data_IF_691542817620
#
_entry.id   IF_691542817620
#
_cell.length_a   1.000
_cell.length_b   1.000
_cell.length_c   1.000
_cell.angle_alpha   90.00
_cell.angle_beta   90.00
_cell.angle_gamma   90.00
#
_symmetry.space_group_name_H-M   'P 1'
#
loop_
_entity.id
_entity.type
_entity.pdbx_description
1 polymer ?
#
# COMPACT_ATOMS: atom_id res chain seq x y z
N UNK A 1 -3.61 6.97 -66.75
CA UNK A 1 -3.33 7.07 -64.99
C UNK A 1 -2.98 6.42 -64.70
N UNK A 2 -1.23 5.83 -64.64
CA UNK A 2 -1.48 4.81 -63.24
C UNK A 2 -0.98 5.18 -61.66
N UNK A 3 -1.41 4.34 -60.97
CA UNK A 3 -1.55 4.98 -59.51
C UNK A 3 -0.31 4.72 -58.98
N UNK A 4 0.62 5.86 -58.92
CA UNK A 4 2.08 5.59 -58.26
C UNK A 4 2.05 4.54 -57.20
N UNK A 5 3.52 3.78 -57.56
CA UNK A 5 3.20 2.78 -56.26
C UNK A 5 4.27 3.41 -55.29
N UNK A 6 3.17 3.98 -54.07
CA UNK A 6 3.96 4.32 -52.62
C UNK A 6 5.10 3.57 -52.22
N UNK A 7 6.19 4.39 -51.94
CA UNK A 7 7.62 3.18 -51.60
C UNK A 7 7.18 2.45 -50.31
N UNK A 8 7.41 1.33 -50.03
CA UNK A 8 7.34 0.60 -49.02
C UNK A 8 8.27 0.38 -47.86
N UNK A 9 8.84 1.67 -47.51
CA UNK A 9 9.36 2.15 -46.68
C UNK A 9 8.79 2.82 -45.54
N UNK A 10 7.55 4.23 -45.89
CA UNK A 10 6.98 4.71 -44.63
C UNK A 10 6.05 4.32 -44.54
N UNK A 11 6.17 4.58 -43.12
CA UNK A 11 4.80 4.26 -41.84
C UNK A 11 3.44 4.39 -42.34
N UNK A 12 3.59 5.53 -43.47
CA UNK A 12 2.12 5.69 -44.32
C UNK A 12 1.70 4.71 -45.43
N UNK A 13 2.70 4.04 -46.12
CA UNK A 13 2.44 2.82 -46.84
C UNK A 13 1.68 1.47 -46.05
N UNK A 14 2.30 1.46 -44.86
CA UNK A 14 2.43 0.05 -44.38
C UNK A 14 0.87 -0.11 -43.43
N UNK A 15 -0.09 1.77 -43.34
CA UNK A 15 -1.35 1.31 -43.39
C UNK A 15 -1.74 1.63 -44.22
N UNK A 16 -1.73 1.12 -45.70
CA UNK A 16 -2.55 1.20 -46.96
C UNK A 16 -2.25 -0.45 -47.15
N UNK A 17 -1.41 -1.56 -46.64
CA UNK A 17 -1.36 -2.55 -46.79
C UNK A 17 -3.35 -3.66 -46.07
N UNK A 18 -3.49 -4.03 -47.68
CA UNK A 18 -4.83 -4.98 -46.90
C UNK A 18 -4.17 -5.81 -46.17
N UNK A 19 -5.10 -5.91 -44.73
CA UNK A 19 -4.77 -7.02 -43.80
C UNK A 19 -6.16 -7.73 -43.53
N UNK A 20 -7.19 -7.15 -44.43
CA UNK A 20 -8.20 -8.09 -44.30
C UNK A 20 -8.45 -9.81 -44.32
N UNK A 21 -7.43 -10.17 -45.39
CA UNK A 21 -7.54 -11.59 -45.08
C UNK A 21 -6.68 -12.24 -43.99
N UNK A 22 -5.86 -11.74 -43.37
CA UNK A 22 -4.74 -12.19 -42.40
C UNK A 22 -5.80 -12.12 -41.30
N UNK A 23 -6.85 -11.24 -40.81
CA UNK A 23 -7.88 -10.56 -39.78
C UNK A 23 -8.77 -11.84 -39.97
N UNK A 24 -9.35 -11.95 -40.97
CA UNK A 24 -10.12 -13.07 -41.46
C UNK A 24 -9.91 -14.66 -40.87
N UNK A 25 -8.80 -15.01 -41.27
CA UNK A 25 -8.17 -15.77 -41.11
C UNK A 25 -7.74 -16.61 -39.58
N UNK A 26 -7.52 -15.65 -38.84
CA UNK A 26 -7.12 -15.31 -37.37
C UNK A 26 -8.58 -15.72 -36.96
N UNK A 27 -9.43 -14.80 -37.29
CA UNK A 27 -10.75 -14.34 -36.49
C UNK A 27 -11.72 -16.02 -37.27
N UNK A 28 -11.47 -16.85 -38.19
CA UNK A 28 -11.97 -18.24 -38.65
C UNK A 28 -11.10 -18.87 -37.78
N UNK A 29 -9.42 -19.15 -37.51
CA UNK A 29 -9.01 -19.91 -36.45
C UNK A 29 -9.41 -19.69 -35.07
N UNK A 30 -9.62 -18.17 -33.92
CA UNK A 30 -10.42 -18.29 -33.01
C UNK A 30 -11.99 -19.02 -33.05
N UNK A 31 -12.90 -18.57 -34.19
CA UNK A 31 -14.21 -19.32 -34.00
C UNK A 31 -13.92 -20.86 -34.00
N UNK A 32 -12.70 -21.86 -34.42
CA UNK A 32 -12.53 -23.00 -35.25
C UNK A 32 -12.55 -23.32 -33.41
N UNK A 33 -11.82 -22.52 -32.69
CA UNK A 33 -11.50 -22.70 -31.53
C UNK A 33 -12.49 -22.78 -30.72
N UNK A 34 -13.19 -21.68 -30.45
CA UNK A 34 -14.53 -21.72 -29.89
C UNK A 34 -16.04 -22.68 -29.77
N UNK A 35 -15.05 -23.65 -31.08
CA UNK A 35 -16.48 -24.49 -31.21
C UNK A 35 -15.31 -26.00 -31.31
N UNK A 36 -14.52 -25.59 -30.56
CA UNK A 36 -13.27 -26.80 -30.34
C UNK A 36 -13.16 -28.14 -31.93
N UNK A 37 -13.32 -27.56 -33.22
CA UNK A 37 -13.72 -28.23 -34.04
C UNK A 37 -12.14 -28.10 -34.94
N UNK A 38 -10.75 -28.36 -34.15
CA UNK A 38 -9.97 -27.86 -34.62
C UNK A 38 -9.23 -29.35 -35.14
N UNK A 39 -9.61 -29.75 -36.36
CA UNK A 39 -9.04 -30.60 -37.07
C UNK A 39 -7.28 -31.28 -36.90
N UNK A 40 -6.52 -30.49 -37.22
CA UNK A 40 -5.36 -30.46 -37.50
C UNK A 40 -4.95 -30.87 -36.09
N UNK A 41 -5.71 -30.45 -34.76
CA UNK A 41 -5.04 -30.86 -33.50
C UNK A 41 -5.08 -32.58 -32.63
N UNK A 42 -6.60 -32.53 -33.15
CA UNK A 42 -7.07 -33.84 -32.93
C UNK A 42 -6.63 -35.04 -33.82
N UNK A 43 -6.24 -36.30 -33.05
CA UNK A 43 -5.72 -37.30 -34.08
C UNK A 43 -7.01 -38.21 -34.58
N UNK A 44 -6.30 -38.52 -35.66
CA UNK A 44 -7.31 -38.96 -36.59
C UNK A 44 -7.99 -40.09 -35.96
N UNK A 45 -7.75 -40.92 -35.32
CA UNK A 45 -8.25 -42.17 -34.45
C UNK A 45 -9.47 -41.74 -34.18
N UNK A 46 -9.42 -40.15 -33.47
CA UNK A 46 -10.80 -39.71 -32.36
C UNK A 46 -12.00 -39.04 -33.74
N UNK A 47 -11.41 -38.91 -34.70
CA UNK A 47 -12.37 -38.53 -35.91
C UNK A 47 -13.00 -39.69 -36.56
N UNK A 48 -12.03 -40.66 -36.88
CA UNK A 48 -12.60 -41.86 -38.23
C UNK A 48 -12.62 -42.79 -37.01
N UNK A 49 -14.13 -43.21 -36.94
CA UNK A 49 -14.31 -44.86 -36.38
C UNK A 49 -14.17 -45.68 -38.01
N UNK A 50 -13.28 -46.80 -38.28
CA UNK A 50 -13.51 -47.32 -39.21
C UNK A 50 -14.24 -49.08 -38.48
N UNK A 51 -15.47 -48.68 -39.05
CA UNK A 51 -16.37 -49.64 -38.72
C UNK A 51 -16.53 -50.65 -39.44
N UNK A 52 -14.92 -52.34 -38.88
CA UNK A 52 -15.38 -53.15 -39.43
C UNK A 52 -16.08 -54.17 -39.31
N UNK A 53 -16.92 -54.46 -38.28
CA UNK A 53 -17.79 -55.01 -38.16
C UNK A 53 -18.41 -55.49 -39.10
N UNK A 54 -18.93 -56.83 -39.62
CA UNK A 54 -19.52 -57.53 -40.91
C UNK A 54 -20.88 -57.00 -40.69
N UNK A 55 -21.53 -56.36 -41.74
CA UNK A 55 -22.68 -56.40 -41.84
C UNK A 55 -23.71 -57.23 -41.72
N UNK A 56 -24.14 -57.77 -40.05
CA UNK A 56 -25.47 -58.53 -40.42
C UNK A 56 -26.48 -58.07 -40.52
N UNK A 57 -27.22 -58.50 -41.49
CA UNK A 57 -27.77 -57.96 -42.55
C UNK A 57 -29.61 -58.50 -41.63
N UNK A 58 -29.58 -59.29 -40.41
CA UNK A 58 -30.54 -59.71 -40.40
C UNK A 58 -30.50 -59.50 -38.48
N UNK A 59 -30.11 -58.18 -38.40
CA UNK A 59 -30.53 -57.87 -36.89
C UNK A 59 -31.88 -57.00 -36.86
N UNK A 60 -32.71 -56.89 -36.26
CA UNK A 60 -33.87 -56.04 -35.86
C UNK A 60 -32.92 -54.76 -35.24
N UNK A 61 -34.14 -53.66 -35.75
CA UNK A 61 -33.69 -52.52 -35.47
C UNK A 61 -33.29 -52.20 -34.28
N UNK A 62 -32.40 -51.76 -33.36
CA UNK A 62 -31.97 -51.11 -32.03
C UNK A 62 -33.84 -50.56 -31.31
N UNK A 63 -34.58 -51.53 -30.71
CA UNK A 63 -35.81 -50.70 -29.68
C UNK A 63 -35.51 -49.03 -29.26
N UNK A 64 -36.19 -48.23 -30.00
CA UNK A 64 -35.86 -46.55 -28.89
C UNK A 64 -35.78 -46.78 -27.67
N UNK A 65 -35.02 -47.11 -26.26
CA UNK A 65 -34.93 -46.70 -25.45
C UNK A 65 -35.99 -45.93 -24.83
N UNK A 66 -36.94 -46.69 -23.99
CA UNK A 66 -37.57 -45.76 -22.82
C UNK A 66 -37.56 -44.35 -22.61
N UNK A 67 -38.40 -43.55 -22.23
CA UNK A 67 -37.95 -42.51 -21.30
C UNK A 67 -37.26 -42.67 -20.01
N UNK A 68 -37.50 -43.67 -19.27
CA UNK A 68 -36.50 -44.08 -18.37
C UNK A 68 -35.71 -44.75 -17.79
N UNK A 69 -35.07 -45.43 -19.37
CA UNK A 69 -33.60 -46.01 -19.55
C UNK A 69 -33.07 -44.89 -20.41
N UNK A 70 -33.80 -43.99 -20.99
CA UNK A 70 -32.55 -42.60 -21.52
C UNK A 70 -32.44 -41.66 -19.96
N UNK A 71 -33.36 -41.59 -19.16
CA UNK A 71 -32.72 -41.13 -17.57
C UNK A 71 -31.62 -41.57 -16.95
N UNK A 72 -31.79 -42.82 -16.78
CA UNK A 72 -31.21 -43.91 -16.17
C UNK A 72 -29.09 -43.55 -16.80
N UNK A 73 -29.25 -43.48 -18.22
CA UNK A 73 -28.03 -43.82 -19.23
C UNK A 73 -27.37 -42.80 -19.07
N UNK A 74 -27.99 -40.94 -18.67
CA UNK A 74 -27.70 -39.86 -18.53
C UNK A 74 -26.79 -40.01 -17.23
N UNK A 75 -25.84 -39.71 -17.07
CA UNK A 75 -24.69 -39.44 -16.19
C UNK A 75 -25.02 -38.14 -15.51
N UNK A 76 -24.98 -37.87 -14.37
CA UNK A 76 -25.04 -36.57 -13.29
C UNK A 76 -24.50 -35.69 -14.30
N UNK A 77 -24.87 -34.53 -14.34
CA UNK A 77 -24.35 -33.21 -14.67
C UNK A 77 -22.88 -32.76 -14.02
N UNK A 78 -22.84 -33.71 -13.00
CA UNK A 78 -21.30 -33.17 -11.84
C UNK A 78 -20.47 -33.94 -12.52
N UNK A 79 -21.08 -35.31 -12.61
CA UNK A 79 -20.07 -36.24 -13.45
C UNK A 79 -19.71 -35.90 -14.87
N UNK A 80 -20.35 -35.60 -15.46
CA UNK A 80 -20.21 -35.28 -16.44
C UNK A 80 -18.94 -33.82 -16.96
N UNK A 81 -19.21 -32.87 -15.84
CA UNK A 81 -17.95 -31.64 -15.53
C UNK A 81 -16.86 -32.48 -14.75
N UNK A 82 -17.20 -33.08 -14.25
CA UNK A 82 -15.74 -33.63 -13.46
C UNK A 82 -15.07 -34.75 -14.48
N UNK A 83 -15.26 -35.34 -15.68
CA UNK A 83 -14.93 -35.82 -16.57
C UNK A 83 -14.15 -34.83 -17.69
N UNK A 84 -14.98 -33.87 -17.60
CA UNK A 84 -14.53 -32.75 -18.69
C UNK A 84 -12.84 -32.14 -18.10
N UNK A 85 -13.35 -31.65 -16.78
CA UNK A 85 -12.73 -31.41 -15.97
C UNK A 85 -10.85 -31.61 -15.74
N UNK A 86 -10.72 -33.06 -16.54
CA UNK A 86 -9.77 -33.72 -16.48
C UNK A 86 -9.08 -33.61 -17.28
N UNK A 87 -9.65 -32.86 -18.68
CA UNK A 87 -8.72 -32.65 -20.02
C UNK A 87 -8.21 -31.15 -20.36
N UNK A 88 -9.12 -30.26 -19.14
CA UNK A 88 -8.65 -29.11 -19.23
C UNK A 88 -7.30 -28.68 -19.13
N UNK A 89 -6.11 -28.43 -19.67
CA UNK A 89 -5.63 -28.21 -19.51
C UNK A 89 -5.40 -26.62 -18.24
N UNK A 90 -4.93 -25.92 -17.26
CA UNK A 90 -5.01 -24.71 -16.91
C UNK A 90 -4.21 -24.19 -18.09
N UNK A 91 -5.44 -22.69 -17.64
CA UNK A 91 -4.74 -21.22 -18.19
C UNK A 91 -4.12 -20.86 -17.66
N UNK A 92 -2.83 -21.24 -17.03
CA UNK A 92 -1.36 -20.58 -16.34
C UNK A 92 -0.53 -19.76 -17.78
N UNK A 93 -1.17 -19.99 -19.06
CA UNK A 93 -0.78 -19.14 -20.01
C UNK A 93 -0.98 -17.99 -20.01
N UNK A 94 -0.34 -17.30 -19.32
CA UNK A 94 -0.64 -15.60 -19.40
C UNK A 94 -0.57 -15.01 -20.83
N UNK A 95 -1.94 -14.70 -21.52
CA UNK A 95 -2.33 -14.11 -22.42
C UNK A 95 -1.02 -12.84 -22.38
N UNK A 96 -0.30 -12.70 -23.13
CA UNK A 96 0.71 -11.60 -23.86
C UNK A 96 -0.21 -10.18 -23.37
N UNK A 97 0.69 -9.76 -22.66
CA UNK A 97 0.41 -8.41 -21.80
C UNK A 97 0.52 -7.22 -23.09
N UNK A 98 0.11 -7.35 -24.48
CA UNK A 98 0.10 -6.33 -25.44
C UNK A 98 -1.37 -5.51 -26.10
N UNK A 99 -2.30 -6.15 -25.19
CA UNK A 99 -3.46 -6.07 -25.58
C UNK A 99 -4.36 -4.77 -24.25
N UNK A 100 -3.32 -4.61 -23.34
CA UNK A 100 -4.25 -3.86 -22.40
C UNK A 100 -3.36 -2.07 -22.61
N UNK A 101 -4.17 -1.96 -22.90
CA UNK A 101 -4.37 -0.16 -23.67
C UNK A 101 -4.03 0.97 -22.58
N UNK A 102 -2.75 1.16 -22.87
CA UNK A 102 -2.40 2.46 -21.39
C UNK A 102 -3.10 3.59 -21.14
N UNK A 103 -3.64 3.43 -20.21
CA UNK A 103 -4.49 5.12 -20.09
C UNK A 103 -3.76 6.30 -20.81
N UNK A 104 -3.88 6.92 -21.40
CA UNK A 104 -3.53 8.13 -21.86
C UNK A 104 -3.41 9.24 -21.11
N UNK A 105 -2.46 9.68 -20.81
CA UNK A 105 -1.70 10.93 -19.31
C UNK A 105 -2.59 11.96 -19.77
N UNK A 106 -3.44 12.45 -19.02
CA UNK A 106 -4.30 13.31 -18.61
C UNK A 106 -3.07 14.91 -18.47
N UNK A 107 -3.57 15.55 -19.57
CA UNK A 107 -2.93 16.79 -20.02
C UNK A 107 -2.85 17.86 -18.53
N UNK A 108 -2.39 17.69 -17.55
CA UNK A 108 -2.09 18.44 -16.51
C UNK A 108 -0.83 19.43 -16.68
N UNK A 109 -0.97 20.66 -16.97
CA UNK A 109 -0.07 21.70 -16.74
C UNK A 109 1.08 21.48 -15.71
N UNK A 110 1.90 20.85 -15.44
CA UNK A 110 3.03 20.97 -14.79
C UNK A 110 4.03 22.27 -15.79
N UNK A 111 4.79 23.15 -14.55
CA UNK A 111 5.32 24.18 -15.13
C UNK A 111 6.56 23.55 -16.00
N UNK A 112 6.89 24.10 -17.01
CA UNK A 112 7.90 23.41 -17.99
C UNK A 112 9.51 23.33 -17.51
N UNK A 113 9.36 24.24 -16.50
CA UNK A 113 11.03 24.11 -16.00
C UNK A 113 11.78 23.25 -15.29
N UNK A 114 10.59 22.10 -13.92
CA UNK A 114 10.86 21.23 -13.67
C UNK A 114 11.41 19.92 -14.71
N UNK A 115 10.23 20.37 -15.55
CA UNK A 115 10.06 18.71 -16.26
C UNK A 115 11.33 18.61 -17.13
N UNK A 116 11.78 19.52 -17.24
CA UNK A 116 13.28 19.87 -18.74
C UNK A 116 14.50 19.37 -17.50
N UNK A 117 14.48 20.07 -16.27
CA UNK A 117 16.04 19.23 -15.56
C UNK A 117 15.78 17.94 -14.87
N UNK A 118 14.50 17.17 -14.64
CA UNK A 118 14.62 16.17 -14.38
C UNK A 118 14.58 14.80 -15.87
N UNK A 119 14.12 15.40 -16.71
CA UNK A 119 14.38 14.77 -18.02
C UNK A 119 15.95 15.06 -18.18
N UNK A 120 16.76 15.65 -18.38
CA UNK A 120 17.71 16.04 -18.33
C UNK A 120 19.42 15.34 -17.26
N UNK A 121 18.68 15.22 -16.30
CA UNK A 121 19.39 14.47 -15.27
C UNK A 121 18.87 12.52 -15.63
N UNK A 122 17.65 12.50 -15.95
CA UNK A 122 17.59 11.15 -16.33
C UNK A 122 18.37 10.77 -17.86
N UNK A 123 18.57 11.37 -18.70
CA UNK A 123 19.47 11.12 -19.69
C UNK A 123 21.06 11.22 -19.21
N UNK A 124 21.42 11.98 -18.44
CA UNK A 124 22.83 12.06 -18.12
C UNK A 124 23.14 10.85 -17.06
N UNK A 125 22.09 10.12 -16.34
CA UNK A 125 22.65 8.88 -15.75
C UNK A 125 22.11 7.56 -16.32
N UNK A 126 21.18 7.63 -17.42
CA UNK A 126 21.35 6.59 -18.63
C UNK A 126 22.72 6.72 -19.27
N UNK A 127 22.73 7.75 -19.83
CA UNK A 127 24.52 7.60 -20.44
C UNK A 127 25.45 7.48 -20.01
N UNK A 128 25.47 7.66 -18.40
CA UNK A 128 26.39 7.03 -17.74
C UNK A 128 26.44 5.72 -17.30
N UNK A 129 25.87 4.80 -17.19
CA UNK A 129 25.41 3.33 -17.64
C UNK A 129 25.54 3.16 -18.48
N UNK A 130 25.14 3.16 -19.85
CA UNK A 130 25.74 2.92 -20.84
C UNK A 130 27.30 3.24 -21.06
N UNK A 131 27.76 4.29 -20.67
CA UNK A 131 29.62 4.46 -20.82
C UNK A 131 30.02 3.37 -20.27
N UNK A 132 29.79 3.14 -18.76
CA UNK A 132 29.92 1.96 -17.89
C UNK A 132 29.82 0.30 -18.87
N UNK A 133 28.57 0.63 -19.45
CA UNK A 133 28.64 -0.94 -19.73
C UNK A 133 29.29 -0.91 -20.97
N UNK A 134 29.87 0.17 -21.80
CA UNK A 134 30.73 -0.03 -23.18
C UNK A 134 32.45 -0.35 -22.58
N UNK A 135 32.61 0.73 -21.32
CA UNK A 135 33.51 -0.25 -21.21
C UNK A 135 33.84 -1.25 -20.96
N UNK A 136 32.95 -2.55 -19.53
CA UNK A 136 32.46 -3.10 -19.03
C UNK A 136 33.16 -4.60 -20.41
N UNK A 137 32.37 -4.19 -21.58
CA UNK A 137 32.47 -5.05 -22.88
C UNK A 137 33.36 -4.82 -23.99
N UNK A 138 34.44 -3.87 -23.49
CA UNK A 138 35.81 -3.91 -24.46
C UNK A 138 37.00 -4.99 -23.53
N UNK A 139 37.00 -5.51 -22.41
CA UNK A 139 37.82 -6.31 -21.63
C UNK A 139 37.53 -7.88 -22.27
N UNK A 140 36.87 -8.07 -23.28
CA UNK A 140 36.18 -9.52 -23.79
C UNK A 140 36.55 -9.44 -25.31
N UNK A 141 37.10 -9.89 -25.50
CA UNK A 141 37.71 -10.45 -26.68
C UNK A 141 39.34 -11.00 -26.91
N UNK A 142 39.90 -11.81 -26.71
CA UNK A 142 40.81 -12.21 -27.10
C UNK A 142 41.40 -13.76 -27.69
N UNK A 143 40.96 -13.87 -28.85
CA UNK A 143 41.04 -15.86 -29.77
C UNK A 143 39.66 -15.84 -30.26
N UNK A 144 39.52 -15.17 -31.38
CA UNK A 144 39.15 -16.26 -32.53
C UNK A 144 39.78 -16.62 -33.71
N UNK A 145 40.56 -17.91 -32.86
CA UNK A 145 41.04 -18.85 -34.14
C UNK A 145 40.20 -19.41 -35.15
N UNK A 146 40.98 -19.31 -36.49
CA UNK A 146 39.95 -19.47 -37.79
C UNK A 146 39.30 -20.85 -37.93
N UNK A 147 38.19 -20.53 -38.28
CA UNK A 147 37.45 -21.77 -39.06
C UNK A 147 37.83 -20.96 -40.83
N UNK A 148 38.47 -22.00 -41.88
CA UNK A 148 38.74 -22.05 -43.02
C UNK A 148 37.68 -22.56 -44.02
N UNK A 149 37.51 -21.34 -45.06
CA UNK A 149 36.27 -21.72 -46.19
C UNK A 149 37.08 -23.27 -46.86
N UNK A 150 36.16 -24.12 -46.65
CA UNK A 150 36.02 -25.16 -47.53
C UNK A 150 34.88 -25.52 -47.98
N UNK A 151 34.68 -25.61 -49.19
CA UNK A 151 33.89 -26.21 -50.42
C UNK A 151 33.62 -27.73 -49.47
N UNK A 152 32.28 -27.71 -49.16
CA UNK A 152 31.20 -28.60 -49.45
C UNK A 152 30.27 -29.09 -49.91
N UNK A 153 30.62 -30.05 -51.04
CA UNK A 153 29.91 -30.47 -52.25
C UNK A 153 28.03 -30.84 -51.70
N UNK A 154 27.22 -30.00 -52.48
CA UNK A 154 25.64 -30.27 -51.95
C UNK A 154 25.20 -31.80 -52.57
N UNK A 155 25.83 -32.22 -53.01
CA UNK A 155 25.21 -33.32 -53.76
C UNK A 155 25.43 -34.94 -53.66
N UNK A 156 26.95 -34.93 -52.88
CA UNK A 156 27.11 -36.03 -51.72
C UNK A 156 25.97 -36.96 -51.36
N UNK A 157 25.65 -38.05 -51.59
CA UNK A 157 24.66 -39.05 -51.08
C UNK A 157 25.05 -39.72 -49.61
N UNK A 158 24.40 -38.50 -48.65
CA UNK A 158 24.37 -39.40 -47.24
C UNK A 158 25.28 -40.12 -46.34
N UNK A 159 26.18 -39.56 -45.97
CA UNK A 159 27.22 -40.01 -45.12
C UNK A 159 27.04 -39.39 -43.75
N UNK A 160 26.79 -39.81 -42.97
CA UNK A 160 26.97 -39.06 -41.51
C UNK A 160 26.32 -38.07 -40.80
N UNK A 161 24.61 -38.25 -40.89
CA UNK A 161 23.97 -37.49 -39.90
C UNK A 161 25.01 -37.01 -38.70
N UNK A 162 25.27 -35.21 -38.72
CA UNK A 162 26.19 -34.96 -37.81
C UNK A 162 25.27 -35.23 -36.28
N UNK A 163 25.81 -35.61 -35.29
CA UNK A 163 25.62 -36.46 -34.21
C UNK A 163 24.82 -34.67 -33.60
N UNK A 164 23.62 -34.47 -33.24
CA UNK A 164 23.56 -33.48 -32.73
C UNK A 164 24.34 -32.32 -32.11
N UNK A 165 24.76 -31.27 -32.81
CA UNK A 165 25.55 -30.28 -31.80
C UNK A 165 25.29 -30.54 -30.65
N UNK A 166 26.10 -30.00 -30.10
CA UNK A 166 26.15 -30.48 -28.69
C UNK A 166 25.40 -29.38 -27.93
N UNK A 167 24.40 -29.62 -27.52
CA UNK A 167 23.49 -28.58 -27.08
C UNK A 167 23.51 -27.67 -26.20
N UNK A 168 24.55 -27.37 -25.56
CA UNK A 168 25.38 -26.83 -24.24
C UNK A 168 25.98 -25.85 -25.24
N UNK A 169 26.82 -26.22 -26.36
CA UNK A 169 27.40 -25.21 -27.32
C UNK A 169 26.77 -24.18 -28.01
N UNK A 170 25.25 -24.35 -28.64
CA UNK A 170 24.24 -23.66 -28.91
C UNK A 170 23.63 -23.21 -27.55
N UNK A 171 23.09 -23.35 -26.65
CA UNK A 171 22.12 -22.92 -25.52
C UNK A 171 23.57 -21.82 -24.83
N UNK A 172 24.73 -21.53 -24.66
CA UNK A 172 25.68 -20.78 -24.57
C UNK A 172 25.69 -19.79 -25.31
N UNK A 173 25.45 -19.97 -26.39
CA UNK A 173 25.32 -18.78 -27.58
C UNK A 173 23.87 -18.39 -27.81
N UNK A 174 22.68 -19.26 -27.22
CA UNK A 174 21.37 -17.90 -26.84
C UNK A 174 21.45 -17.87 -25.35
N UNK A 175 22.33 -18.24 -24.42
CA UNK A 175 22.32 -17.27 -22.97
C UNK A 175 22.64 -16.41 -23.07
N UNK A 176 23.18 -16.24 -24.11
CA UNK A 176 23.87 -14.62 -23.67
C UNK A 176 23.03 -13.54 -25.14
N UNK A 177 22.11 -14.25 -25.75
CA UNK A 177 20.59 -13.54 -26.00
C UNK A 177 19.48 -13.38 -25.74
N UNK A 178 19.17 -14.26 -24.81
CA UNK A 178 18.38 -14.12 -23.87
C UNK A 178 18.41 -13.45 -22.34
N UNK A 179 18.23 -11.77 -22.27
CA UNK A 179 18.46 -11.65 -21.14
C UNK A 179 18.19 -12.94 -19.61
N UNK A 180 18.96 -13.28 -18.90
CA UNK A 180 19.01 -14.36 -17.86
C UNK A 180 18.17 -13.57 -17.37
N UNK A 181 17.01 -14.50 -16.67
CA UNK A 181 15.98 -13.88 -16.05
C UNK A 181 16.53 -13.37 -14.88
N UNK A 182 16.73 -11.88 -14.32
CA UNK A 182 17.32 -11.65 -13.29
C UNK A 182 16.67 -12.44 -11.98
N UNK A 183 17.52 -12.84 -11.34
CA UNK A 183 17.37 -14.07 -10.24
C UNK A 183 16.93 -13.12 -9.18
N UNK A 184 15.65 -13.49 -8.49
CA UNK A 184 14.92 -13.28 -7.78
C UNK A 184 15.51 -12.34 -6.33
N UNK A 185 15.60 -11.43 -6.17
CA UNK A 185 16.52 -10.93 -4.92
C UNK A 185 16.10 -11.56 -3.75
N UNK A 186 17.82 -11.69 -3.22
CA UNK A 186 17.70 -12.94 -1.95
C UNK A 186 17.40 -12.19 -0.62
N UNK A 187 16.85 -11.54 -0.76
CA UNK A 187 16.74 -10.72 0.21
C UNK A 187 14.87 -10.48 0.76
N UNK A 188 14.70 -11.75 0.04
CA UNK A 188 13.08 -11.98 0.88
C UNK A 188 12.86 -12.25 1.93
N UNK A 189 12.55 -11.63 3.02
CA UNK A 189 12.75 -11.69 4.76
C UNK A 189 12.04 -12.90 4.51
N UNK A 190 12.59 -13.31 5.83
CA UNK A 190 11.74 -14.85 6.40
C UNK A 190 10.52 -14.67 6.25
N UNK A 191 9.47 -15.46 5.40
CA UNK A 191 8.01 -15.75 5.51
C UNK A 191 7.57 -16.00 6.55
N UNK A 192 6.96 -14.84 7.75
CA UNK A 192 5.99 -15.36 8.59
C UNK A 192 4.55 -16.04 8.32
N UNK A 193 4.47 -17.09 9.15
CA UNK A 193 3.54 -18.14 8.63
C UNK A 193 1.90 -16.85 8.71
N UNK A 194 1.64 -16.81 7.24
CA UNK A 194 0.56 -16.64 6.61
C UNK A 194 -0.80 -17.03 7.37
N UNK A 195 -2.00 -16.48 8.07
CA UNK A 195 -3.28 -16.77 8.35
C UNK A 195 -4.07 -17.45 7.38
N UNK A 196 -4.98 -18.17 7.04
CA UNK A 196 -5.83 -18.78 5.79
C UNK A 196 -6.09 -18.10 5.33
N UNK A 197 -6.17 -17.97 3.69
CA UNK A 197 -6.89 -17.24 3.03
C UNK A 197 -8.63 -16.56 3.37
N UNK A 198 -8.79 -17.99 4.06
CA UNK A 198 -10.43 -17.90 4.48
C UNK A 198 -10.54 -18.58 6.16
N UNK A 199 -10.96 -17.34 6.76
CA UNK A 199 -11.19 -18.13 8.30
C UNK A 199 -12.02 -18.95 8.23
N UNK A 200 -12.41 -19.98 9.23
CA UNK A 200 -13.28 -20.69 9.15
C UNK A 200 -14.18 -19.81 10.08
N UNK A 201 -15.48 -18.85 10.56
CA UNK A 201 -16.52 -18.77 10.81
C UNK A 201 -16.67 -19.72 12.36
N UNK A 202 -17.14 -19.13 14.16
CA UNK A 202 -16.81 -19.97 14.59
C UNK A 202 -18.93 -21.07 14.08
N UNK A 203 -19.02 -22.15 14.68
CA UNK A 203 -19.77 -23.38 14.32
C UNK A 203 -21.33 -23.23 15.18
N UNK A 204 -21.19 -22.13 15.79
CA UNK A 204 -22.48 -21.15 16.50
C UNK A 204 -23.07 -20.60 15.84
N UNK A 205 -22.17 -20.00 14.65
CA UNK A 205 -22.67 -18.97 13.75
C UNK A 205 -23.65 -19.46 12.38
N UNK A 206 -23.38 -20.45 12.56
CA UNK A 206 -24.24 -21.12 11.87
C UNK A 206 -25.42 -20.75 11.67
N UNK A 207 -26.35 -21.24 10.26
CA UNK A 207 -28.19 -21.24 10.37
C UNK A 207 -28.25 -21.84 11.18
N UNK A 208 -28.14 -23.07 11.37
CA UNK A 208 -28.79 -24.09 13.12
C UNK A 208 -28.06 -24.59 13.60
N UNK A 209 -27.14 -23.82 14.49
CA UNK A 209 -26.64 -24.50 15.49
C UNK A 209 -26.57 -24.79 16.92
N UNK A 210 -25.99 -25.84 17.40
CA UNK A 210 -26.16 -25.86 18.17
C UNK A 210 -26.28 -25.31 19.48
N UNK A 211 -27.24 -25.66 20.67
CA UNK A 211 -27.62 -24.48 21.34
C UNK A 211 -26.04 -23.90 22.27
N UNK A 212 -25.17 -25.13 22.71
CA UNK A 212 -24.18 -24.72 23.52
C UNK A 212 -23.50 -23.78 22.47
N UNK A 213 -23.00 -24.26 21.34
CA UNK A 213 -22.18 -23.28 20.40
C UNK A 213 -23.07 -21.92 20.05
N UNK A 214 -24.30 -21.65 19.92
CA UNK A 214 -24.74 -21.16 19.59
C UNK A 214 -24.26 -19.48 20.81
N UNK A 215 -24.61 -20.24 21.95
CA UNK A 215 -24.90 -19.42 23.44
C UNK A 215 -22.80 -19.17 23.55
N UNK A 216 -22.05 -19.61 23.27
CA UNK A 216 -20.67 -19.46 23.24
C UNK A 216 -20.39 -18.52 21.88
N UNK A 217 -20.94 -18.52 21.25
CA UNK A 217 -20.48 -16.93 19.97
C UNK A 217 -21.15 -16.29 20.63
N UNK A 218 -22.79 -16.41 21.08
CA UNK A 218 -23.27 -15.26 21.55
C UNK A 218 -21.90 -14.75 22.74
N UNK A 219 -21.67 -15.04 23.38
CA UNK A 219 -21.18 -14.86 24.79
C UNK A 219 -19.80 -14.22 24.20
N UNK A 220 -18.94 -14.67 23.06
CA UNK A 220 -17.88 -13.56 22.56
C UNK A 220 -18.17 -12.63 21.69
N UNK A 221 -19.02 -12.42 21.22
CA UNK A 221 -20.10 -11.41 20.76
C UNK A 221 -20.06 -10.20 21.26
N UNK A 222 -21.20 -10.71 22.60
CA UNK A 222 -21.04 -9.57 23.72
C UNK A 222 -19.74 -9.13 24.47
N UNK A 223 -19.40 -10.50 24.42
CA UNK A 223 -17.86 -9.31 25.13
C UNK A 223 -16.70 -8.52 24.27
N UNK A 224 -17.04 -8.68 23.39
CA UNK A 224 -15.92 -7.90 22.26
C UNK A 224 -17.24 -6.46 22.12
N UNK A 225 -18.80 -6.06 22.25
CA UNK A 225 -19.31 -5.01 22.66
C UNK A 225 -19.02 -4.20 24.06
N UNK A 226 -19.24 -5.13 24.91
CA UNK A 226 -18.72 -4.88 26.17
C UNK A 226 -17.16 -3.95 26.31
N UNK A 227 -16.33 -4.70 25.81
CA UNK A 227 -14.98 -3.93 25.74
C UNK A 227 -14.99 -2.70 24.83
N UNK A 228 -15.71 -2.03 23.84
CA UNK A 228 -16.17 -1.59 22.85
C UNK A 228 -16.74 -0.28 23.79
N UNK A 229 -17.76 -0.77 24.74
CA UNK A 229 -18.75 0.36 25.77
C UNK A 229 -17.63 0.86 26.87
N UNK A 230 -17.04 -0.73 27.59
CA UNK A 230 -16.26 0.19 28.34
C UNK A 230 -14.61 1.03 28.28
N UNK A 231 -14.06 0.88 26.77
CA UNK A 231 -13.68 1.64 25.85
C UNK A 231 -13.93 3.19 26.03
N UNK A 232 -15.26 3.23 25.49
CA UNK A 232 -15.99 4.52 24.91
C UNK A 232 -16.25 4.77 26.29
N UNK A 233 -16.91 4.08 27.65
CA UNK A 233 -17.59 4.55 28.66
C UNK A 233 -15.80 5.71 29.35
N UNK A 234 -15.07 4.67 29.49
CA UNK A 234 -13.50 5.13 29.97
C UNK A 234 -13.05 6.31 29.33
N UNK A 235 -13.21 6.78 28.25
CA UNK A 235 -12.90 7.84 27.10
C UNK A 235 -13.89 8.95 27.42
N UNK A 236 -14.91 8.63 28.05
CA UNK A 236 -16.30 9.91 28.32
C UNK A 236 -15.68 10.24 29.44
N UNK A 237 -14.99 9.15 30.80
CA UNK A 237 -14.61 9.91 31.85
C UNK A 237 -13.78 10.57 31.85
N UNK A 238 -12.79 10.51 30.72
CA UNK A 238 -11.15 11.13 30.72
C UNK A 238 -11.59 12.72 29.97
N UNK A 239 -12.46 12.53 29.38
CA UNK A 239 -12.87 13.85 28.28
C UNK A 239 -13.15 14.45 29.46
N UNK A 240 -12.73 15.78 30.15
CA UNK A 240 -13.67 16.71 31.09
C UNK A 240 -15.31 17.06 30.45
N UNK A 241 -16.11 17.30 31.56
CA UNK A 241 -17.42 16.95 31.28
C UNK A 241 -17.13 18.48 30.81
N UNK A 242 -16.97 19.68 30.70
CA UNK A 242 -16.51 21.04 30.30
C UNK A 242 -16.83 20.76 28.95
N UNK A 243 -16.70 20.48 28.23
CA UNK A 243 -16.85 20.62 26.71
C UNK A 243 -18.46 20.14 26.16
N UNK A 244 -19.11 20.05 27.27
CA UNK A 244 -20.54 19.37 26.93
C UNK A 244 -20.98 20.52 27.76
N UNK A 245 -21.09 21.08 28.75
CA UNK A 245 -21.86 21.68 29.97
C UNK A 245 -21.29 23.01 29.55
N UNK A 246 -20.38 23.57 28.78
CA UNK A 246 -19.75 25.09 28.72
C UNK A 246 -21.06 25.78 28.08
N UNK A 247 -21.39 26.85 28.77
CA UNK A 247 -22.06 28.21 27.92
C UNK A 247 -21.34 28.66 27.10
N UNK A 248 -21.69 28.67 25.91
CA UNK A 248 -21.18 29.35 24.69
C UNK A 248 -20.67 31.00 24.79
N UNK A 249 -20.16 31.57 25.86
CA UNK A 249 -20.05 32.48 26.33
C UNK A 249 -19.05 33.22 26.56
N UNK A 250 -18.41 31.88 27.66
CA UNK A 250 -16.93 31.83 28.27
C UNK A 250 -16.11 31.66 27.33
N UNK A 251 -15.41 32.84 27.35
CA UNK A 251 -14.12 33.04 25.93
C UNK A 251 -12.97 32.01 26.86
N UNK A 252 -11.68 31.78 25.94
CA UNK A 252 -10.89 30.55 26.42
C UNK A 252 -9.74 31.20 27.27
N UNK A 253 -9.67 32.11 27.58
CA UNK A 253 -8.69 32.82 28.22
C UNK A 253 -8.75 32.81 29.52
N UNK A 254 -9.71 32.82 30.84
CA UNK A 254 -9.48 33.37 31.93
C UNK A 254 -9.57 31.76 32.52
N UNK A 255 -9.75 30.73 32.03
CA UNK A 255 -9.61 29.56 32.19
C UNK A 255 -7.88 28.51 32.19
N UNK A 256 -6.96 29.33 31.14
CA UNK A 256 -5.84 28.82 30.98
C UNK A 256 -5.24 30.24 31.50
N UNK A 257 -5.25 31.16 32.33
CA UNK A 257 -4.85 31.68 33.56
C UNK A 257 -5.26 30.66 35.07
N UNK A 258 -6.52 30.47 34.78
CA UNK A 258 -6.65 29.84 36.31
C UNK A 258 -6.19 27.97 36.38
N UNK A 259 -5.76 28.04 35.04
CA UNK A 259 -5.03 26.23 35.53
C UNK A 259 -3.26 26.82 35.57
N UNK A 260 -2.72 27.76 35.08
CA UNK A 260 -1.52 28.47 35.51
C UNK A 260 -1.45 28.76 36.98
N UNK A 261 -2.22 29.14 37.59
CA UNK A 261 -2.13 29.38 38.91
C UNK A 261 -1.87 28.20 39.75
N UNK A 262 -2.80 27.27 39.66
CA UNK A 262 -2.60 26.00 40.64
C UNK A 262 -1.21 25.25 40.66
N UNK A 263 -0.40 25.31 40.25
CA UNK A 263 1.29 24.27 39.42
C UNK A 263 1.93 25.38 40.40
N UNK A 264 2.03 26.21 41.09
CA UNK A 264 3.11 27.16 42.05
C UNK A 264 3.15 26.38 43.31
N UNK A 265 2.06 26.07 44.35
CA UNK A 265 2.19 25.62 45.65
C UNK A 265 2.16 24.17 45.80
N UNK A 266 2.91 23.47 45.62
CA UNK A 266 3.06 22.33 46.67
C UNK A 266 4.76 21.84 46.14
N UNK A 267 5.16 22.03 47.39
CA UNK A 267 5.99 21.06 48.04
C UNK A 267 7.44 21.70 48.56
N UNK A 268 7.81 23.06 49.27
CA UNK A 268 9.01 23.67 49.46
C UNK A 268 8.46 23.38 50.85
N UNK A 269 7.97 22.36 51.95
CA UNK A 269 8.12 22.81 53.29
C UNK A 269 9.33 21.90 53.68
N UNK A 270 9.92 22.66 54.66
CA UNK A 270 10.93 22.62 56.39
C UNK A 270 12.17 21.72 55.84
N UNK A 271 13.17 22.64 55.81
CA UNK A 271 13.80 22.68 57.02
C UNK A 271 14.42 24.16 57.24
N UNK A 272 13.55 24.61 58.07
CA UNK A 272 13.84 25.54 59.28
C UNK A 272 14.83 25.44 60.12
N UNK A 273 16.29 25.21 60.04
CA UNK A 273 17.00 25.41 61.14
C UNK A 273 16.35 26.82 61.91
N UNK A 274 15.33 26.51 62.53
CA UNK A 274 15.44 28.01 63.74
C UNK A 274 16.83 27.81 64.19
N UNK A 275 17.65 28.83 64.12
CA UNK A 275 18.80 29.75 65.36
C UNK A 275 17.80 30.08 66.37
N UNK A 276 16.58 29.39 67.11
CA UNK A 276 16.61 30.13 67.95
C UNK A 276 17.86 30.38 68.85
N UNK A 277 18.63 31.84 68.66
CA UNK A 277 19.01 32.71 69.77
C UNK A 277 18.55 32.62 70.93
N UNK A 278 18.45 31.71 72.42
CA UNK A 278 18.45 31.56 73.27
C UNK A 278 19.16 32.57 73.95
N UNK A 279 18.68 34.19 74.11
CA UNK A 279 19.27 34.93 74.89
C UNK A 279 19.71 34.10 76.84
N UNK A 280 21.04 33.07 76.40
CA UNK A 280 21.27 33.14 77.52
C UNK A 280 22.87 34.00 78.02
N UNK A 281 22.58 34.65 78.74
CA UNK A 281 23.41 35.62 78.80
C UNK A 281 25.20 35.03 78.71
N UNK A 282 25.89 36.02 77.86
CA UNK A 282 27.19 36.31 77.72
C UNK A 282 28.09 35.90 79.37
N UNK A 283 28.02 34.21 79.76
CA UNK A 283 28.68 33.77 80.53
C UNK A 283 30.16 33.66 80.13
N UNK A 284 31.11 34.46 80.26
CA UNK A 284 32.50 34.37 79.41
C UNK A 284 32.85 33.05 80.47
N UNK A 285 32.79 31.91 79.17
CA UNK A 285 33.16 30.61 79.70
C UNK A 285 34.78 30.81 80.46
N UNK A 286 34.98 30.53 81.34
CA UNK A 286 36.00 30.47 82.04
C UNK A 286 37.18 29.97 81.70
N UNK A 287 38.18 30.76 80.68
CA UNK A 287 39.48 30.51 80.48
C UNK A 287 40.26 29.85 81.16
N UNK A 288 40.63 28.30 80.66
CA UNK A 288 40.69 26.83 81.10
C UNK A 288 42.67 27.23 81.85
N UNK A 289 42.05 27.10 83.16
CA UNK A 289 43.51 27.11 84.01
C UNK A 289 44.50 26.77 83.11
N UNK A 290 45.65 27.43 82.70
CA UNK A 290 47.03 27.22 82.63
C UNK A 290 47.29 25.52 82.75
N UNK A 291 47.08 24.66 81.95
CA UNK A 291 47.19 23.15 82.64
C UNK A 291 48.93 23.15 82.70
N UNK A 292 49.07 22.79 83.47
CA UNK A 292 50.99 22.33 83.82
C UNK A 292 51.38 21.42 82.58
N UNK A 293 52.43 21.58 82.23
CA UNK A 293 53.46 20.95 81.29
C UNK A 293 53.23 19.38 81.13
N UNK A 294 53.22 18.94 82.63
CA UNK A 294 52.60 17.28 82.73
C UNK A 294 51.60 17.16 82.33
N UNK A 295 50.02 17.81 82.75
CA UNK A 295 49.31 17.66 82.74
C UNK A 295 48.93 17.17 80.73
N UNK A 296 49.77 18.48 80.19
CA UNK A 296 49.44 18.56 78.48
C UNK A 296 50.09 17.27 77.98
N UNK A 297 51.12 16.82 78.29
CA UNK A 297 51.89 15.81 77.55
C UNK A 297 50.98 14.45 77.91
N UNK A 298 50.25 14.78 79.38
CA UNK A 298 49.39 13.40 79.60
C UNK A 298 48.32 13.02 78.53
N UNK A 299 47.66 14.55 78.49
CA UNK A 299 46.07 14.65 77.68
C UNK A 299 46.94 14.26 76.04
N UNK A 300 48.14 14.49 75.73
CA UNK A 300 48.07 14.47 74.35
C UNK A 300 48.67 12.98 73.88
N UNK A 301 49.08 12.64 75.16
CA UNK A 301 49.61 11.09 74.79
C UNK A 301 47.91 10.18 74.94
N UNK A 302 46.93 10.70 75.78
CA UNK A 302 45.40 10.38 75.86
C UNK A 302 44.86 10.37 74.22
N UNK A 303 45.32 11.77 73.76
CA UNK A 303 44.69 11.79 72.34
C UNK A 303 45.35 10.87 71.17
N UNK A 304 46.71 11.07 71.34
CA UNK A 304 46.77 10.13 70.67
C UNK A 304 46.63 8.71 70.41
N UNK A 305 46.63 8.08 71.57
CA UNK A 305 45.91 6.57 72.00
C UNK A 305 44.56 6.75 71.48
N UNK A 306 43.84 7.54 71.17
CA UNK A 306 42.31 7.58 71.07
C UNK A 306 42.08 7.93 69.37
N UNK A 307 43.22 8.50 69.14
CA UNK A 307 43.45 8.67 67.76
C UNK A 307 43.89 7.95 66.96
N UNK A 308 44.69 6.75 67.46
CA UNK A 308 45.40 5.14 67.00
C UNK A 308 43.91 4.47 66.95
N UNK A 309 43.09 4.33 68.15
CA UNK A 309 41.90 3.43 67.92
C UNK A 309 41.24 3.90 66.97
N UNK A 310 41.00 5.42 66.86
CA UNK A 310 39.65 5.33 65.92
C UNK A 310 40.20 5.36 64.50
N UNK A 311 41.41 5.08 64.27
CA UNK A 311 42.21 4.46 62.92
C UNK A 311 42.01 3.07 63.09
N UNK A 312 42.27 2.51 63.95
CA UNK A 312 41.73 0.81 64.14
C UNK A 312 40.55 0.48 64.13
N UNK A 313 39.44 1.36 64.58
CA UNK A 313 38.13 1.10 64.49
C UNK A 313 37.67 1.24 63.31
N UNK A 314 37.96 2.51 62.80
CA UNK A 314 38.19 2.85 61.10
C UNK A 314 38.18 1.82 59.82
N UNK A 315 39.65 1.50 60.43
CA UNK A 315 40.20 0.11 59.36
C UNK A 315 39.07 -1.76 59.65
N UNK A 316 38.69 -1.54 61.38
CA UNK A 316 38.23 -2.90 61.01
C UNK A 316 36.66 -2.67 60.84
N UNK A 317 36.15 -1.52 60.89
CA UNK A 317 34.71 -1.32 59.97
C UNK A 317 34.97 -1.09 58.57
N UNK A 318 36.42 -0.58 57.68
CA UNK A 318 36.65 -1.17 56.18
C UNK A 318 36.44 -2.84 55.87
N UNK A 319 37.19 -3.41 56.83
CA UNK A 319 37.60 -4.54 56.89
C UNK A 319 36.01 -5.90 56.69
N UNK A 320 35.36 -5.23 57.80
CA UNK A 320 33.94 -5.87 57.71
C UNK A 320 33.04 -5.10 56.58
N UNK A 321 33.11 -4.20 55.59
CA UNK A 321 32.72 -4.35 54.67
C UNK A 321 33.29 -4.52 53.28
N UNK A 322 34.69 -4.93 53.47
CA UNK A 322 35.47 -5.97 52.48
C UNK A 322 34.67 -7.03 52.93
N UNK A 323 34.64 -7.70 53.97
CA UNK A 323 34.23 -9.22 53.90
C UNK A 323 32.31 -9.10 53.69
N UNK A 324 32.43 -8.36 53.29
CA UNK A 324 30.77 -8.18 52.68
C UNK A 324 30.69 -8.04 51.24
N UNK A 325 32.11 -7.74 50.48
CA UNK A 325 31.56 -7.13 49.34
C UNK A 325 31.11 -8.83 48.61
N UNK A 326 31.65 -10.18 48.66
CA UNK A 326 30.96 -11.44 48.15
C UNK A 326 29.18 -11.64 48.67
N UNK A 327 29.08 -11.20 49.77
CA UNK A 327 27.34 -11.48 49.35
C UNK A 327 27.15 -10.09 48.78
N UNK A 328 27.19 -9.28 48.76
CA UNK A 328 26.75 -7.98 47.66
C UNK A 328 26.92 -8.15 46.08
N UNK A 329 28.09 -8.95 45.90
CA UNK A 329 28.30 -10.00 44.49
C UNK A 329 26.98 -10.76 44.33
N UNK A 330 26.67 -11.49 44.95
CA UNK A 330 25.58 -12.51 45.10
C UNK A 330 24.37 -11.57 44.94
N UNK A 331 23.98 -11.00 45.82
CA UNK A 331 22.58 -10.57 46.08
C UNK A 331 22.48 -9.33 44.46
N UNK A 332 23.52 -8.76 44.14
CA UNK A 332 23.30 -7.90 42.78
C UNK A 332 23.50 -9.04 41.90
N UNK A 333 24.17 -10.49 41.37
CA UNK A 333 23.87 -11.22 40.62
C UNK A 333 22.19 -11.94 40.37
N UNK A 334 21.79 -12.14 41.74
CA UNK A 334 20.69 -12.52 42.17
C UNK A 334 19.11 -11.45 41.35
N UNK A 335 19.63 -10.58 41.91
CA UNK A 335 19.29 -9.24 41.36
C UNK A 335 19.07 -8.90 39.91
N UNK A 336 20.12 -9.78 39.22
CA UNK A 336 20.48 -9.10 37.53
C UNK A 336 19.82 -10.42 36.75
N UNK A 337 19.70 -11.63 37.48
CA UNK A 337 19.41 -12.74 37.19
C UNK A 337 17.32 -12.73 37.10
N UNK A 338 16.98 -12.19 38.34
CA UNK A 338 15.58 -12.34 38.61
C UNK A 338 15.17 -11.14 37.41
N UNK A 339 15.89 -9.77 37.76
CA UNK A 339 15.44 -9.33 35.95
C UNK A 339 15.78 -9.28 34.74
N UNK A 340 16.74 -10.29 34.34
CA UNK A 340 16.42 -10.76 33.23
C UNK A 340 15.49 -11.77 33.20
N UNK A 341 15.31 -12.95 33.94
CA UNK A 341 14.49 -13.79 33.97
C UNK A 341 13.01 -12.72 33.32
N UNK A 342 12.70 -11.70 34.56
CA UNK A 342 11.61 -10.74 34.24
C UNK A 342 11.68 -10.37 32.69
N UNK A 343 12.49 -10.33 32.37
CA UNK A 343 12.75 -9.46 31.08
C UNK A 343 12.43 -10.57 29.65
N UNK A 344 13.10 -11.85 30.32
CA UNK A 344 12.61 -12.98 29.02
C UNK A 344 11.20 -13.84 29.05
N UNK A 345 10.57 -12.98 30.27
CA UNK A 345 8.99 -13.61 30.48
C UNK A 345 8.46 -12.33 29.62
N UNK A 346 8.55 -11.16 29.55
CA UNK A 346 8.09 -10.02 29.15
C UNK A 346 8.25 -10.16 27.52
N UNK A 347 9.77 -10.81 26.86
CA UNK A 347 9.98 -11.06 25.36
C UNK A 347 9.22 -12.42 25.24
N UNK A 348 8.88 -12.99 25.72
CA UNK A 348 8.38 -14.27 25.49
C UNK A 348 6.75 -14.02 25.47
N UNK A 349 5.82 -13.17 26.41
CA UNK A 349 4.64 -12.80 26.37
C UNK A 349 4.23 -12.36 24.53
N UNK A 350 5.72 -11.11 24.47
CA UNK A 350 5.13 -10.31 23.74
C UNK A 350 5.51 -11.01 22.09
N UNK A 351 6.58 -11.73 21.75
CA UNK A 351 7.01 -12.30 20.67
C UNK A 351 5.26 -13.35 20.10
N UNK A 352 4.49 -14.30 21.71
CA UNK A 352 3.62 -14.67 21.53
C UNK A 352 2.45 -14.11 20.90
N UNK A 353 2.28 -12.74 21.71
CA UNK A 353 1.06 -11.70 21.06
C UNK A 353 1.44 -11.17 19.95
N UNK A 354 2.64 -10.77 18.99
CA UNK A 354 2.99 -10.58 17.81
C UNK A 354 2.65 -12.15 16.72
N UNK A 355 3.06 -13.50 17.03
CA UNK A 355 2.81 -14.45 16.48
C UNK A 355 1.16 -14.11 16.42
N UNK A 356 0.33 -14.25 17.38
CA UNK A 356 -1.26 -14.10 17.06
C UNK A 356 -1.63 -12.97 16.28
N UNK A 357 -1.32 -11.85 16.83
CA UNK A 357 -1.98 -10.92 16.12
C UNK A 357 -1.61 -10.62 14.94
N UNK A 358 -2.13 -9.82 13.85
CA UNK A 358 -1.80 -9.50 12.23
C UNK A 358 -0.26 -8.45 12.41
N UNK A 359 0.72 -8.82 11.30
CA UNK A 359 1.22 -8.41 10.94
C UNK A 359 0.97 -6.29 10.69
N UNK A 360 1.48 -5.44 11.54
CA UNK A 360 1.20 -4.22 11.20
C UNK A 360 1.65 -3.54 9.81
N UNK A 361 1.09 -3.34 8.65
CA UNK A 361 1.88 -2.48 7.88
C UNK A 361 1.07 -0.84 7.77
N UNK A 362 2.17 -0.17 7.75
CA UNK A 362 1.63 1.30 8.14
C UNK A 362 1.99 1.51 9.39
N UNK A 363 0.72 3.02 9.47
CA UNK A 363 0.53 3.04 10.90
C UNK A 363 -0.70 2.85 11.64
N UNK A 364 -1.92 2.67 10.98
CA UNK A 364 -2.91 1.55 11.04
C UNK A 364 -3.12 0.53 11.87
N UNK A 365 -3.65 -0.18 12.87
CA UNK A 365 -3.78 -1.04 13.49
C UNK A 365 -4.75 -1.56 12.81
N UNK A 366 -4.81 -3.33 12.62
CA UNK A 366 -5.88 -3.81 12.04
C UNK A 366 -6.56 -4.05 13.13
N UNK A 367 -7.70 -3.83 12.83
CA UNK A 367 -9.39 -3.78 13.12
C UNK A 367 -9.80 -5.16 12.75
N UNK A 368 -9.92 -6.05 13.81
CA UNK A 368 -10.88 -7.40 13.12
C UNK A 368 -12.78 -6.61 12.93
N UNK A 369 -13.48 -7.71 12.11
CA UNK A 369 -14.73 -7.61 11.68
C UNK A 369 -15.27 -7.77 12.79
N UNK A 370 -16.53 -7.26 13.48
CA UNK A 370 -17.05 -8.17 14.62
C UNK A 370 -18.22 -9.34 13.81
N UNK A 371 -18.06 -10.20 15.13
CA UNK A 371 -18.07 -11.47 15.09
C UNK A 371 -19.98 -11.41 14.43
N UNK A 372 -19.94 -12.17 13.49
CA UNK A 372 -21.51 -11.92 12.81
C UNK A 372 -22.36 -13.39 13.57
N UNK A 373 -23.23 -13.43 14.55
CA UNK A 373 -24.21 -14.27 14.79
C UNK A 373 -25.16 -13.41 14.95
N UNK A 374 -26.63 -14.81 14.76
CA UNK A 374 -27.61 -14.62 14.37
C UNK A 374 -28.50 -14.40 16.39
N UNK A 375 -28.82 -13.71 17.08
CA UNK A 375 -29.54 -13.58 18.18
C UNK A 375 -31.23 -15.09 17.76
N UNK A 376 -30.86 -15.05 19.47
CA UNK A 376 -32.00 -15.99 19.60
C UNK A 376 -33.36 -15.78 18.88
N UNK A 377 -34.22 -14.45 19.20
CA UNK A 377 -35.19 -14.45 18.69
C UNK A 377 -35.43 -14.80 16.32
N UNK A 378 -34.00 -14.24 16.28
CA UNK A 378 -33.76 -14.22 14.55
C UNK A 378 -33.27 -15.50 14.30
N UNK A 379 -33.10 -16.49 15.27
CA UNK A 379 -32.61 -18.22 14.43
C UNK A 379 -34.44 -18.79 14.72
N UNK A 380 -34.66 -18.83 13.81
CA UNK A 380 -35.86 -19.61 13.46
C UNK A 380 -35.80 -20.94 12.20
N UNK A 381 -35.26 -21.53 12.63
CA UNK A 381 -34.43 -22.92 11.87
C UNK A 381 -35.05 -23.23 10.62
N UNK A 382 -36.00 -22.13 9.73
CA UNK A 382 -36.12 -22.22 8.39
C UNK A 382 -35.02 -21.41 7.76
N UNK A 383 -34.58 -22.01 6.60
CA UNK A 383 -34.04 -21.44 5.25
C UNK A 383 -34.65 -20.22 5.07
N UNK A 384 -35.74 -20.37 4.52
CA UNK A 384 -36.38 -18.84 3.94
C UNK A 384 -36.30 -17.89 4.71
N UNK A 385 -36.32 -17.87 6.19
CA UNK A 385 -36.45 -16.60 7.30
C UNK A 385 -34.72 -16.16 7.22
N UNK A 386 -34.10 -16.57 6.62
CA UNK A 386 -32.59 -16.37 6.78
C UNK A 386 -32.72 -14.95 6.37
N UNK A 387 -31.88 -14.18 7.35
CA UNK A 387 -31.76 -12.61 6.59
C UNK A 387 -30.24 -13.04 6.06
N UNK A 388 -30.10 -12.38 4.51
CA UNK A 388 -28.63 -12.61 3.90
C UNK A 388 -27.43 -11.66 4.56
N UNK A 389 -26.44 -12.28 5.67
CA UNK A 389 -25.27 -11.24 5.38
C UNK A 389 -24.49 -10.67 4.07
N UNK A 390 -24.57 -9.46 3.83
CA UNK A 390 -24.03 -8.85 2.84
C UNK A 390 -22.27 -8.58 2.96
N UNK A 391 -21.99 -8.93 3.50
CA UNK A 391 -20.44 -8.34 3.98
C UNK A 391 -19.12 -9.06 3.60
N UNK A 392 -19.36 -10.00 2.80
CA UNK A 392 -18.52 -11.16 1.85
C UNK A 392 -17.20 -10.13 1.58
N UNK A 393 -17.36 -8.77 0.40
CA UNK A 393 -16.55 -8.45 -0.14
C UNK A 393 -15.60 -7.87 1.35
N UNK A 394 -16.30 -7.14 2.29
CA UNK A 394 -15.15 -6.89 3.65
C UNK A 394 -14.25 -7.52 4.06
N UNK A 395 -14.98 -9.17 4.49
CA UNK A 395 -14.33 -10.53 5.02
C UNK A 395 -12.97 -10.57 4.19
N UNK A 396 -13.41 -11.01 2.63
CA UNK A 396 -12.67 -10.67 2.21
C UNK A 396 -10.92 -9.82 1.83
N UNK A 397 -11.64 -8.54 2.33
CA UNK A 397 -10.68 -7.14 2.48
C UNK A 397 -10.23 -7.70 3.37
N UNK A 398 -10.99 -7.86 4.58
CA UNK A 398 -10.32 -7.84 6.27
C UNK A 398 -9.22 -9.41 6.45
N UNK A 399 -9.52 -10.04 5.42
CA UNK A 399 -8.75 -11.55 5.28
C UNK A 399 -7.52 -10.73 4.87
N UNK A 400 -6.77 -10.33 3.42
CA UNK A 400 -6.36 -9.48 3.34
C UNK A 400 -4.84 -8.54 4.06
N UNK A 401 -5.96 -7.90 4.75
CA UNK A 401 -5.24 -7.14 5.77
C UNK A 401 -4.86 -7.80 7.02
N UNK A 402 -5.65 -8.92 7.37
CA UNK A 402 -4.89 -9.60 8.29
C UNK A 402 -3.55 -10.50 7.64
N UNK A 403 -3.52 -10.58 6.50
CA UNK A 403 -2.20 -11.63 6.09
C UNK A 403 -1.59 -10.32 5.36
N UNK A 404 -1.25 -9.14 6.05
CA UNK A 404 0.04 -8.37 5.57
C UNK A 404 0.24 -7.69 4.72
N UNK A 405 -1.71 -8.21 3.34
CA UNK A 405 -0.89 -8.14 1.97
C UNK A 405 -1.77 -6.44 1.45
N UNK A 406 -2.65 -5.89 2.48
CA UNK A 406 -2.97 -4.71 2.28
C UNK A 406 -3.17 -4.12 3.73
N UNK A 407 -3.00 -2.58 3.68
CA UNK A 407 -2.91 -1.80 4.58
C UNK A 407 -4.39 -1.76 5.53
N UNK A 408 -4.10 -1.81 6.73
CA UNK A 408 -5.79 -0.79 7.12
C UNK A 408 -5.64 0.12 7.02
N UNK A 409 -7.07 0.69 6.17
CA UNK A 409 -7.27 1.79 5.29
C UNK A 409 -6.82 3.25 7.00
N UNK A 410 -6.28 4.00 6.84
CA UNK A 410 -6.49 5.16 7.77
C UNK A 410 -7.53 5.99 7.11
N UNK A 411 -8.52 6.47 8.40
CA UNK A 411 -9.62 7.44 7.77
C UNK A 411 -8.72 9.09 6.68
N UNK A 412 -9.04 9.13 5.89
CA UNK A 412 -8.80 10.22 4.81
C UNK A 412 -9.35 11.13 5.65
N UNK A 413 -8.14 12.28 6.21
CA UNK A 413 -8.96 13.49 6.84
C UNK A 413 -8.83 14.25 5.79
N UNK A 414 -10.26 14.85 5.95
CA UNK A 414 -10.87 15.73 4.58
C UNK A 414 -9.72 17.15 4.65
N UNK A 415 -8.95 17.00 3.34
CA UNK A 415 -7.95 18.10 3.57
C UNK A 415 -8.83 19.48 3.30
N UNK A 416 -8.80 20.42 4.29
CA UNK A 416 -9.68 21.66 4.19
C UNK A 416 -8.65 22.28 2.86
N UNK A 417 -9.55 22.23 2.10
CA UNK A 417 -9.19 23.20 1.09
C UNK A 417 -9.67 24.73 1.57
N UNK A 418 -8.23 25.45 1.14
CA UNK A 418 -8.89 26.90 1.61
C UNK A 418 -9.60 27.53 0.32
N UNK A 419 -10.42 28.33 0.77
CA UNK A 419 -11.85 28.60 -0.19
C UNK A 419 -11.09 29.53 -1.50
N UNK A 420 -10.99 29.06 -2.65
CA UNK A 420 -10.38 29.73 -3.56
C UNK A 420 -10.98 31.02 -3.79
N UNK A 421 -9.91 32.24 -3.63
CA UNK A 421 -10.74 33.70 -3.52
C UNK A 421 -11.35 34.13 -5.01
N UNK A 422 -12.62 33.89 -5.34
CA UNK A 422 -13.14 34.51 -6.60
C UNK A 422 -12.67 35.81 -6.87
N UNK A 423 -12.22 36.50 -7.74
CA UNK A 423 -12.18 38.33 -8.11
C UNK A 423 -13.30 37.90 -9.09
N UNK A 424 -14.17 38.40 -8.69
CA UNK A 424 -15.18 39.25 -9.66
C UNK A 424 -14.37 40.48 -10.53
N UNK A 425 -13.81 40.25 -11.24
CA UNK A 425 -13.19 40.93 -12.51
C UNK A 425 -14.61 41.79 -12.75
N UNK A 426 -14.26 43.15 -12.69
CA UNK A 426 -15.18 44.02 -13.02
C UNK A 426 -15.51 43.46 -14.40
N UNK A 427 -16.82 43.33 -14.85
CA UNK A 427 -16.99 43.53 -16.41
C UNK A 427 -17.06 44.83 -17.00
N UNK A 428 -16.53 45.74 -17.97
CA UNK A 428 -16.14 46.09 -18.50
C UNK A 428 -17.53 47.45 -18.13
N UNK A 429 -16.59 48.13 -17.15
CA UNK A 429 -18.09 49.40 -16.69
C UNK A 429 -19.38 49.39 -17.46
N UNK A 430 -20.48 49.63 -17.49
CA UNK A 430 -21.62 50.57 -17.83
C UNK A 430 -21.31 51.60 -18.61
N UNK A 431 -20.07 52.55 -17.88
CA UNK A 431 -19.90 53.53 -18.85
C UNK A 431 -18.88 53.01 -20.03
N UNK A 432 -18.64 51.79 -19.93
CA UNK A 432 -17.34 51.45 -20.99
C UNK A 432 -18.12 51.21 -22.19
N UNK A 433 -19.70 50.83 -22.11
CA UNK A 433 -20.33 50.12 -22.70
C UNK A 433 -21.54 51.78 -23.61
N UNK A 434 -21.71 52.57 -22.58
CA UNK A 434 -22.36 53.84 -22.62
C UNK A 434 -21.37 54.66 -23.86
N UNK A 435 -20.34 54.58 -23.39
CA UNK A 435 -19.25 55.28 -24.15
C UNK A 435 -19.07 54.78 -25.65
N UNK A 436 -18.84 53.43 -25.86
CA UNK A 436 -18.68 52.92 -27.25
C UNK A 436 -20.55 53.28 -28.05
N UNK A 437 -21.60 53.36 -27.35
CA UNK A 437 -23.21 53.42 -27.96
C UNK A 437 -22.76 55.38 -28.16
N UNK A 438 -22.55 56.01 -27.75
CA UNK A 438 -22.33 57.51 -28.07
C UNK A 438 -21.20 57.43 -29.41
N UNK A 439 -20.03 56.67 -29.67
CA UNK A 439 -19.21 56.68 -30.42
C UNK A 439 -20.25 56.14 -32.08
N UNK A 440 -20.97 55.00 -31.56
CA UNK A 440 -21.94 54.41 -32.56
C UNK A 440 -22.71 55.82 -33.17
N UNK A 441 -23.73 56.30 -32.18
CA UNK A 441 -24.40 57.03 -32.40
C UNK A 441 -23.84 58.36 -33.12
N UNK A 442 -22.47 58.65 -32.70
CA UNK A 442 -21.92 60.21 -33.48
C UNK A 442 -21.11 60.02 -34.76
N UNK A 443 -21.28 58.67 -35.42
CA UNK A 443 -20.83 58.38 -36.27
C UNK A 443 -21.98 57.70 -37.20
N UNK A 444 -23.10 57.84 -36.81
CA UNK A 444 -24.57 57.63 -37.34
C UNK A 444 -25.16 58.92 -37.88
N UNK A 445 -24.82 59.88 -37.01
CA UNK A 445 -25.14 61.37 -36.64
C UNK A 445 -24.21 62.02 -38.47
N UNK A 446 -22.98 61.50 -37.97
CA UNK A 446 -22.22 61.83 -39.13
C UNK A 446 -22.47 61.69 -40.44
N UNK A 447 -22.34 59.99 -40.52
CA UNK A 447 -23.73 59.38 -41.54
C UNK A 447 -24.86 60.12 -42.26
N UNK A 448 -25.60 60.33 -41.19
CA UNK A 448 -26.75 61.79 -41.77
C UNK A 448 -26.17 62.76 -42.24
N UNK A 449 -25.42 63.34 -41.85
CA UNK A 449 -25.01 64.64 -42.34
C UNK A 449 -24.67 64.19 -43.82
N UNK A 450 -23.50 63.67 -43.79
CA UNK A 450 -22.94 63.32 -45.38
C UNK A 450 -24.01 63.28 -46.11
N UNK A 451 -25.56 62.47 -46.02
CA UNK A 451 -26.08 62.06 -46.62
C UNK A 451 -27.14 63.17 -47.31
N UNK A 452 -27.23 63.92 -46.51
CA UNK A 452 -27.74 65.60 -46.22
C UNK A 452 -27.02 66.55 -47.14
N UNK A 453 -25.94 66.42 -46.58
CA UNK A 453 -24.89 67.16 -47.88
C UNK A 453 -24.70 66.73 -48.68
N UNK A 454 -24.44 65.19 -49.30
CA UNK A 454 -24.79 64.99 -51.17
C UNK A 454 -26.41 65.01 -51.20
N UNK A 455 -27.63 65.02 -50.60
CA UNK A 455 -28.68 65.16 -51.55
C UNK A 455 -28.73 66.73 -51.65
N UNK A 456 -28.47 67.85 -50.65
CA UNK A 456 -27.87 68.67 -51.19
C UNK A 456 -27.27 69.61 -52.47
N UNK A 457 -26.22 68.55 -51.97
CA UNK A 457 -25.05 68.74 -53.24
C UNK A 457 -25.84 67.89 -54.98
N UNK A 458 -26.53 67.41 -54.78
CA UNK A 458 -27.44 66.61 -55.85
C UNK A 458 -28.56 67.79 -56.43
N UNK A 459 -29.39 68.30 -54.64
CA UNK A 459 -30.16 69.36 -55.78
C UNK A 459 -29.16 70.93 -56.17
N UNK A 460 -28.46 71.26 -55.55
CA UNK A 460 -27.70 72.42 -55.99
C UNK A 460 -27.24 71.28 -57.52
N UNK A 461 -26.74 70.91 -57.94
CA UNK A 461 -26.07 70.16 -58.83
C UNK A 461 -27.54 69.91 -60.23
N UNK A 462 -28.32 69.07 -59.74
CA UNK A 462 -29.63 69.31 -60.73
C UNK A 462 -30.69 70.78 -60.78
N UNK A 463 -30.85 71.72 -60.01
CA UNK A 463 -30.36 73.00 -59.65
C UNK A 463 -29.66 73.74 -61.00
N UNK A 464 -28.46 73.64 -60.90
CA UNK A 464 -27.40 74.22 -61.62
C UNK A 464 -27.55 73.86 -63.20
N UNK A 465 -27.95 71.91 -63.47
CA UNK A 465 -28.28 71.65 -64.64
C UNK A 465 -29.53 71.94 -65.21
N UNK A 466 -30.47 72.18 -64.73
CA UNK A 466 -31.84 73.18 -64.97
C UNK A 466 -31.56 74.59 -65.75
N UNK A 467 -30.72 75.16 -64.60
CA UNK A 467 -29.86 76.89 -65.59
C UNK A 467 -29.33 76.34 -66.58
N UNK A 468 -28.38 75.50 -66.41
CA UNK A 468 -27.70 75.39 -68.10
C UNK A 468 -28.99 74.97 -69.49
N UNK A 469 -29.74 75.03 -69.11
CA UNK A 469 -30.55 73.65 -70.17
C UNK A 469 -31.95 75.23 -70.51
N UNK A 470 -31.51 76.20 -70.28
CA UNK A 470 -32.38 77.40 -70.78
C UNK A 470 -31.08 78.66 -71.28
#
# INVERSE_FOLDING_TARGET
MGKQKKRKQDKKAWRGIDVSEVNDALEEQTRRQRQNLDFERIPDADLFFVDTAPEDVDAPPPRPLTTKEKYRALTLRSDALLAESRRATPVTAAAPASQLRKPKPSRTKTPASAARTQKQRRTQVAAAHLARDAVASKALVVHAAGASAGSEDLWAPAADVPKILDFDQEARRLSNLVPKRALLPSKRGRARALPPSVELPLPGASFNPEPAQHQAALREAVAEEERKKQAASRLARRVPSLLTDAPSDAGPASELESLLTLDVDAGEAEEEEEEEEADAGYVKAPQPAKKTAFRRKLEARKRAKAYLRAIEVRKARQGRQLDRLDSYVEEVEAVLEGRALSRAVKEARRLARLERQPPRLGAGRFASMPLQVLTSDELSGSLRCIKPTTMLIRDRYKSVQRRGMLEPPEAEKKKIRLKTKTYIHANRNDATIEGHQEIQEARERIRKRRAQEKMESGEKADAAARWTAW
#
